data_IF_969407117924
#
_entry.id   IF_969407117924
#
_cell.length_a   1.000
_cell.length_b   1.000
_cell.length_c   1.000
_cell.angle_alpha   90.00
_cell.angle_beta   90.00
_cell.angle_gamma   90.00
#
_symmetry.space_group_name_H-M   'P 1'
#
loop_
_entity.id
_entity.type
_entity.pdbx_description
1 polymer ?
#
# COMPACT_ATOMS: atom_id res chain seq x y z
N UNK A 1 -18.16 4.82 -0.61
CA UNK A 1 -17.79 5.83 0.29
C UNK A 1 -16.93 7.03 -0.20
N UNK A 2 -16.96 8.38 0.27
CA UNK A 2 -16.01 9.87 -0.20
C UNK A 2 -14.67 9.50 -0.15
N UNK A 3 -14.01 9.43 -1.67
CA UNK A 3 -12.90 9.90 -1.45
C UNK A 3 -11.63 10.20 -0.19
N UNK A 4 -11.93 11.11 0.17
CA UNK A 4 -11.34 12.22 0.95
C UNK A 4 -11.35 10.98 2.50
N UNK A 5 -12.65 10.74 2.72
CA UNK A 5 -13.16 10.24 3.79
C UNK A 5 -12.17 8.62 3.94
N UNK A 6 -12.17 7.97 2.75
CA UNK A 6 -10.81 6.47 2.76
C UNK A 6 -9.81 6.93 2.92
N UNK A 7 -9.02 7.95 2.59
CA UNK A 7 -7.93 8.64 2.63
C UNK A 7 -7.53 9.10 4.20
N UNK A 8 -8.66 9.71 4.71
CA UNK A 8 -8.28 10.03 5.92
C UNK A 8 -8.42 9.08 7.20
N UNK A 9 -9.35 8.09 6.43
CA UNK A 9 -9.23 6.43 7.73
C UNK A 9 -8.24 5.62 7.24
N UNK A 10 -7.12 6.07 5.85
CA UNK A 10 -6.69 4.85 5.44
C UNK A 10 -5.38 4.86 6.06
N UNK A 11 -4.53 3.43 6.44
CA UNK A 11 -3.17 3.31 7.02
C UNK A 11 -2.49 4.59 6.67
N UNK A 12 -2.17 4.54 5.78
CA UNK A 12 -0.95 5.89 5.22
C UNK A 12 -1.19 7.19 5.02
N UNK A 13 -2.34 7.58 5.05
CA UNK A 13 -2.70 9.34 4.67
C UNK A 13 -3.82 9.56 6.67
N UNK A 14 -3.82 9.12 7.30
CA UNK A 14 -4.35 9.44 8.81
C UNK A 14 -4.01 9.98 9.13
N UNK A 15 -3.02 10.50 9.06
CA UNK A 15 -1.78 11.64 9.83
C UNK A 15 -2.12 13.36 8.96
N UNK A 16 -2.67 13.08 7.58
CA UNK A 16 -2.73 14.70 6.64
C UNK A 16 -3.94 15.34 7.64
N UNK A 17 -3.91 16.31 7.12
CA UNK A 17 -4.71 17.31 7.76
C UNK A 17 -5.70 17.53 6.52
N UNK A 18 -6.67 18.08 6.78
CA UNK A 18 -7.97 18.47 5.98
C UNK A 18 -7.50 19.34 3.97
N UNK A 19 -6.68 19.84 4.28
CA UNK A 19 -5.70 20.93 3.37
C UNK A 19 -4.56 19.48 2.00
N UNK A 20 -3.67 19.07 3.01
CA UNK A 20 -3.09 17.89 2.77
C UNK A 20 -4.06 16.73 1.82
N UNK A 21 -5.20 16.43 2.71
CA UNK A 21 -5.85 15.36 2.05
C UNK A 21 -6.33 15.98 0.91
N UNK A 22 -6.84 16.85 0.57
CA UNK A 22 -7.57 17.89 -0.62
C UNK A 22 -6.06 17.65 -1.48
N UNK A 23 -5.26 17.82 -1.13
CA UNK A 23 -3.88 18.10 -1.88
C UNK A 23 -3.83 16.76 -2.43
N UNK A 24 -3.49 15.64 -1.69
CA UNK A 24 -3.44 13.74 -2.09
C UNK A 24 -4.63 13.53 -2.85
N UNK A 25 -5.92 13.94 -2.44
CA UNK A 25 -6.73 13.65 -3.34
C UNK A 25 -6.78 13.62 -4.89
N UNK A 26 -6.65 14.93 -5.00
CA UNK A 26 -6.41 15.91 -6.26
C UNK A 26 -4.86 14.96 -7.13
N UNK A 27 -4.53 14.64 -6.64
CA UNK A 27 -3.23 13.17 -7.51
C UNK A 27 -3.71 12.39 -7.57
N UNK A 28 -4.89 11.27 -7.06
CA UNK A 28 -5.21 10.13 -7.00
C UNK A 28 -6.52 9.71 -8.32
N UNK A 29 -6.33 8.82 -8.78
CA UNK A 29 -6.92 8.30 -9.81
C UNK A 29 -7.82 7.35 -9.17
N UNK A 30 -9.31 6.81 -9.20
CA UNK A 30 -9.84 5.85 -9.10
C UNK A 30 -9.70 4.60 -10.28
N UNK A 31 -9.22 3.29 -9.80
CA UNK A 31 -9.02 2.09 -10.61
C UNK A 31 -9.56 0.67 -10.04
N UNK A 32 -10.56 -0.10 -11.06
CA UNK A 32 -11.11 -0.53 -10.82
C UNK A 32 -10.55 -2.00 -11.22
N UNK A 33 -9.81 -3.07 -10.42
CA UNK A 33 -9.15 -4.07 -10.82
C UNK A 33 -9.82 -5.51 -10.52
N UNK A 34 -9.78 -6.28 -11.84
CA UNK A 34 -10.31 -7.45 -11.90
C UNK A 34 -9.91 -8.50 -10.88
N UNK A 35 -10.35 -9.20 -10.32
CA UNK A 35 -10.18 -10.16 -8.88
C UNK A 35 -8.88 -11.38 -9.92
N UNK A 36 -7.43 -11.76 -9.46
CA UNK A 36 -6.82 -12.47 -10.16
C UNK A 36 -5.87 -11.36 -10.91
N UNK A 37 -6.02 -10.02 -11.10
CA UNK A 37 -5.14 -9.18 -11.78
C UNK A 37 -3.89 -8.71 -10.79
N UNK A 38 -2.57 -9.19 -11.26
CA UNK A 38 -1.54 -8.24 -10.53
C UNK A 38 -1.40 -6.86 -10.51
N UNK A 39 -1.01 -6.29 -9.97
CA UNK A 39 -0.91 -4.76 -9.81
C UNK A 39 0.42 -4.59 -9.62
N UNK A 40 1.09 -4.81 -9.17
CA UNK A 40 2.94 -5.32 -8.98
C UNK A 40 3.66 -6.36 -8.90
N UNK A 41 4.58 -6.58 -9.48
CA UNK A 41 5.22 -7.64 -9.33
C UNK A 41 6.34 -7.68 -8.69
N UNK A 42 6.92 -8.66 -7.38
CA UNK A 42 8.49 -8.51 -6.84
C UNK A 42 9.39 -8.31 -7.20
N UNK A 43 10.24 -7.42 -6.48
CA UNK A 43 11.59 -6.88 -7.27
C UNK A 43 11.67 -6.08 -9.00
N UNK A 44 10.61 -5.76 -9.39
CA UNK A 44 10.50 -4.41 -10.02
C UNK A 44 9.84 -3.47 -9.67
N UNK A 45 10.79 -2.54 -10.31
CA UNK A 45 10.76 -0.59 -9.83
C UNK A 45 8.60 -0.50 -9.78
N UNK A 46 8.47 -0.23 -8.71
CA UNK A 46 7.48 0.86 -8.14
C UNK A 46 6.88 1.56 -8.19
N UNK A 47 5.84 2.51 -9.34
CA UNK A 47 5.22 3.44 -9.97
C UNK A 47 4.27 3.93 -8.98
N UNK A 48 3.43 3.04 -8.54
CA UNK A 48 2.23 3.55 -8.05
C UNK A 48 2.39 3.06 -6.45
N UNK A 49 1.61 3.89 -5.85
CA UNK A 49 1.06 3.47 -4.34
C UNK A 49 -0.87 3.85 -4.78
N UNK A 50 -1.31 2.69 -3.89
CA UNK A 50 -2.36 2.14 -3.82
C UNK A 50 -3.06 2.50 -2.48
N UNK A 51 -4.25 3.00 -2.29
CA UNK A 51 -5.29 3.14 -0.87
C UNK A 51 -6.51 2.04 -1.80
N UNK A 52 -6.40 0.60 -1.01
CA UNK A 52 -8.20 -0.13 -1.32
C UNK A 52 -9.23 0.87 -0.95
N UNK A 53 -10.28 0.99 -1.50
CA UNK A 53 -11.14 1.77 -1.27
C UNK A 53 -11.92 0.34 -0.61
N UNK A 54 -12.37 -0.47 -1.58
CA UNK A 54 -13.05 -1.80 -1.53
C UNK A 54 -12.38 -3.28 -1.92
N UNK A 55 -12.94 -3.95 -1.31
CA UNK A 55 -11.96 -5.31 -1.78
C UNK A 55 -10.77 -6.19 -1.40
N UNK A 56 -9.97 -6.75 -1.67
CA UNK A 56 -8.80 -7.59 -0.81
C UNK A 56 -7.85 -7.97 -1.41
N UNK A 57 -6.47 -7.07 -1.61
CA UNK A 57 -5.40 -7.92 -2.29
C UNK A 57 -4.33 -8.71 -1.43
N UNK A 58 -4.05 -10.12 -1.91
CA UNK A 58 -3.11 -10.80 -1.89
C UNK A 58 -1.72 -9.89 -1.36
N UNK A 59 -0.83 -10.15 -0.73
CA UNK A 59 0.94 -9.80 -0.15
C UNK A 59 1.41 -11.02 0.02
N UNK A 60 2.43 -11.25 -1.33
CA UNK A 60 2.60 -12.69 -1.61
C UNK A 60 4.66 -12.69 -2.04
N UNK A 61 5.03 -13.44 -1.56
CA UNK A 61 6.34 -13.11 -1.69
C UNK A 61 6.38 -14.32 -2.91
N UNK A 62 7.77 -14.54 -3.79
CA UNK A 62 8.05 -15.21 -4.78
C UNK A 62 9.04 -15.68 -4.92
N UNK A 63 9.04 -17.13 -4.52
CA UNK A 63 10.25 -17.95 -3.96
C UNK A 63 10.75 -18.47 -5.11
N UNK A 64 10.58 -18.50 -6.01
CA UNK A 64 10.61 -19.24 -7.24
C UNK A 64 10.67 -18.58 -8.67
N UNK A 65 10.43 -19.41 -10.11
CA UNK A 65 9.64 -18.74 -11.22
C UNK A 65 8.12 -18.90 -10.98
N UNK A 66 7.38 -20.27 -10.12
CA UNK A 66 6.17 -20.34 -10.39
C UNK A 66 5.82 -20.73 -9.16
N UNK A 67 6.61 -20.56 -7.48
CA UNK A 67 6.31 -21.11 -6.69
C UNK A 67 5.65 -19.06 -6.33
N UNK A 68 4.76 -18.67 -5.66
CA UNK A 68 3.97 -17.87 -4.76
C UNK A 68 3.63 -18.39 -3.39
N UNK A 69 4.13 -17.68 -2.58
CA UNK A 69 3.27 -17.97 -1.32
C UNK A 69 2.35 -16.33 -0.85
N UNK A 70 1.53 -16.20 -0.55
CA UNK A 70 0.53 -14.98 -0.16
C UNK A 70 0.83 -15.23 1.44
N UNK A 71 1.86 -14.17 1.84
CA UNK A 71 2.34 -14.00 3.13
C UNK A 71 1.15 -13.08 3.83
N UNK A 72 0.49 -12.06 3.32
CA UNK A 72 -0.88 -11.71 4.17
C UNK A 72 -1.51 -10.97 3.23
N UNK A 73 -2.80 -10.22 3.34
CA UNK A 73 -3.18 -9.56 2.65
C UNK A 73 -3.67 -8.12 2.93
N UNK A 74 -4.24 -7.19 2.23
CA UNK A 74 -5.05 -5.81 2.48
C UNK A 74 -6.16 -5.53 2.26
N UNK A 75 -7.23 -5.25 2.49
CA UNK A 75 -8.09 -5.20 2.50
C UNK A 75 -8.57 -3.22 2.56
N UNK A 76 -9.96 -2.95 2.62
CA UNK A 76 -10.34 -1.67 2.72
C UNK A 76 -10.00 -0.81 3.86
N UNK A 77 -9.12 0.37 3.26
CA UNK A 77 -8.50 1.45 3.98
C UNK A 77 -7.04 1.09 4.36
N UNK A 78 -6.62 -0.30 3.59
CA UNK A 78 -4.89 -0.54 3.75
C UNK A 78 -4.72 0.25 2.36
N UNK A 79 -3.22 0.01 2.52
CA UNK A 79 -2.30 0.40 1.92
C UNK A 79 -1.43 -0.53 0.78
N UNK A 80 -1.35 -0.64 -0.32
CA UNK A 80 -0.56 -1.71 -0.81
C UNK A 80 0.82 -0.68 -1.77
N UNK A 81 1.81 -0.47 -1.83
CA UNK A 81 3.21 -0.40 -2.40
C UNK A 81 3.38 1.11 -1.95
N UNK A 82 3.62 1.09 -0.94
CA UNK A 82 4.12 2.28 -0.25
C UNK A 82 5.71 2.53 -0.27
N UNK A 83 6.41 1.35 -1.09
CA UNK A 83 7.54 1.76 -1.59
C UNK A 83 8.06 2.15 -2.81
N UNK A 84 7.02 2.91 -3.42
CA UNK A 84 6.65 4.22 -4.56
C UNK A 84 7.26 5.10 -3.56
N UNK A 85 6.96 5.15 -2.59
CA UNK A 85 7.41 6.89 -1.70
C UNK A 85 8.80 6.55 -1.28
N UNK A 86 9.60 5.31 -1.25
CA UNK A 86 10.77 5.26 -0.24
C UNK A 86 12.10 4.02 -0.76
N UNK A 87 12.97 4.87 -0.97
CA UNK A 87 14.39 4.43 -2.32
C UNK A 87 14.20 2.73 -1.76
N UNK A 88 14.74 1.94 -2.60
CA UNK A 88 14.82 2.04 -3.88
C UNK A 88 13.67 2.26 -5.07
N UNK A 89 12.26 2.41 -4.14
CA UNK A 89 11.38 2.40 -5.21
C UNK A 89 11.01 0.96 -6.05
N UNK A 90 11.23 -0.06 -5.18
CA UNK A 90 11.10 -1.29 -5.84
C UNK A 90 10.06 -2.16 -4.45
N UNK A 91 9.56 -2.93 -5.75
CA UNK A 91 8.23 -3.83 -4.82
C UNK A 91 9.02 -4.85 -3.94
N UNK A 92 8.56 -5.35 -2.64
CA UNK A 92 9.05 -6.05 -2.13
C UNK A 92 8.76 -7.31 -2.12
N UNK A 93 7.33 -7.12 -2.68
CA UNK A 93 6.26 -8.33 -2.53
C UNK A 93 5.32 -8.35 -3.98
N UNK A 94 4.73 -9.68 -4.58
CA UNK A 94 3.63 -9.46 -5.57
C UNK A 94 2.81 -8.81 -4.82
N UNK A 95 1.83 -7.98 -5.81
CA UNK A 95 0.41 -7.43 -5.17
C UNK A 95 -0.65 -8.05 -6.07
N UNK A 96 -1.38 -8.78 -6.01
CA UNK A 96 -2.31 -9.41 -6.52
C UNK A 96 -4.09 -9.21 -6.14
N UNK A 97 -4.67 -8.74 -6.84
CA UNK A 97 -6.54 -8.80 -6.38
C UNK A 97 -6.80 -9.82 -6.13
N UNK A 98 -7.22 -10.36 -5.07
CA UNK A 98 -8.00 -11.50 -5.00
C UNK A 98 -9.89 -11.44 -4.82
N UNK A 99 -10.42 -10.39 -5.03
CA UNK A 99 -11.50 -10.32 -5.91
C UNK A 99 -11.62 -9.05 -6.47
N UNK A 100 -12.61 -8.73 -6.83
CA UNK A 100 -12.92 -7.17 -7.70
C UNK A 100 -12.38 -6.17 -6.60
N UNK A 101 -11.50 -4.86 -6.81
CA UNK A 101 -11.13 -4.46 -5.80
C UNK A 101 -10.93 -3.20 -6.52
N UNK A 102 -11.49 -2.08 -5.63
CA UNK A 102 -11.65 -0.83 -6.09
C UNK A 102 -10.49 0.03 -5.68
N UNK A 103 -9.41 0.94 -5.68
CA UNK A 103 -7.93 1.34 -5.33
C UNK A 103 -8.24 2.59 -5.51
N UNK A 104 -7.14 3.90 -4.90
CA UNK A 104 -7.42 4.94 -5.09
C UNK A 104 -5.50 4.55 -5.38
N UNK A 105 -5.01 4.72 -6.81
CA UNK A 105 -4.28 5.13 -7.08
C UNK A 105 -3.35 6.20 -7.37
N UNK A 106 -1.67 6.22 -6.93
CA UNK A 106 -0.92 7.18 -6.65
C UNK A 106 0.17 7.20 -7.81
N UNK A 107 0.50 8.29 -8.35
CA UNK A 107 2.27 7.78 -9.44
C UNK A 107 3.07 8.75 -8.00
N UNK A 108 3.84 7.54 -7.90
CA UNK A 108 4.93 8.01 -6.44
C UNK A 108 6.25 8.84 -6.60
N UNK A 109 6.69 9.07 -8.33
CA UNK A 109 6.93 10.11 -8.65
C UNK A 109 6.40 11.34 -7.84
N UNK A 110 5.41 11.87 -8.39
CA UNK A 110 4.48 12.79 -8.60
C UNK A 110 4.31 13.10 -6.58
N UNK A 111 4.00 12.16 -5.74
CA UNK A 111 4.09 12.16 -4.39
C UNK A 111 5.44 12.67 -3.54
N UNK A 112 6.97 12.05 -4.23
CA UNK A 112 8.33 12.61 -3.99
C UNK A 112 8.29 13.92 -4.44
N UNK A 113 7.66 13.84 -5.41
CA UNK A 113 8.08 15.82 -5.73
C UNK A 113 7.56 16.44 -4.42
N UNK A 114 6.14 16.37 -4.50
CA UNK A 114 5.08 16.73 -3.45
C UNK A 114 6.02 17.22 -2.09
N UNK A 115 6.69 15.87 -1.47
CA UNK A 115 7.25 15.95 -0.04
C UNK A 115 8.89 16.95 -0.12
N UNK A 116 9.38 17.43 -1.47
CA UNK A 116 10.39 18.37 -1.39
C UNK A 116 9.61 19.66 -1.39
N UNK A 117 8.57 20.27 -1.92
CA UNK A 117 7.62 21.35 -2.02
C UNK A 117 6.78 22.06 -0.57
N UNK A 118 6.93 20.01 -0.07
CA UNK A 118 5.61 20.52 1.43
C UNK A 118 6.35 19.40 2.54
N UNK A 119 7.28 20.16 3.32
CA UNK A 119 7.63 19.35 4.58
C UNK A 119 7.06 18.49 5.49
N UNK A 120 5.67 19.74 5.60
CA UNK A 120 4.63 18.89 6.84
C UNK A 120 3.82 17.53 6.27
N UNK A 121 3.66 17.43 5.38
CA UNK A 121 2.89 16.31 4.27
C UNK A 121 4.03 15.43 4.36
N UNK A 122 5.28 15.86 4.22
CA UNK A 122 6.33 14.54 3.75
C UNK A 122 6.32 13.71 5.19
N UNK A 123 6.10 14.47 6.44
CA UNK A 123 6.56 14.20 7.78
C UNK A 123 5.10 13.09 8.08
N UNK A 124 3.99 13.38 8.04
CA UNK A 124 2.79 12.80 8.17
C UNK A 124 2.69 11.56 6.96
N UNK A 125 3.42 11.93 5.84
CA UNK A 125 2.34 10.53 4.77
C UNK A 125 4.31 9.69 5.42
N UNK A 126 5.31 10.17 5.56
CA UNK A 126 6.24 9.57 6.56
C UNK A 126 5.98 8.32 7.46
N UNK A 127 4.90 9.31 8.77
CA UNK A 127 4.64 8.94 10.10
C UNK A 127 3.41 7.70 9.27
N UNK A 128 2.55 7.83 7.99
CA UNK A 128 2.02 6.63 8.04
C UNK A 128 2.48 5.55 7.13
N UNK A 129 3.41 5.64 6.48
CA UNK A 129 4.51 5.00 5.93
C UNK A 129 4.55 3.85 7.17
N UNK A 130 5.56 4.23 7.82
CA UNK A 130 6.03 3.96 9.18
C UNK A 130 5.31 2.79 10.01
N UNK A 131 3.81 3.44 10.56
CA UNK A 131 2.75 2.82 11.00
C UNK A 131 2.26 1.59 9.85
N UNK A 132 2.34 1.57 8.03
CA UNK A 132 2.05 0.64 7.74
C UNK A 132 2.84 -0.50 7.85
N UNK A 133 4.42 -0.25 8.18
CA UNK A 133 5.83 -1.29 7.70
C UNK A 133 5.33 -1.81 9.28
N UNK A 134 5.07 -0.73 10.59
CA UNK A 134 4.90 -1.23 11.73
C UNK A 134 3.64 -2.88 11.53
N UNK A 135 2.61 -2.29 11.38
CA UNK A 135 1.42 -3.09 11.05
C UNK A 135 1.94 -4.86 10.58
N UNK A 136 2.47 -4.24 9.58
CA UNK A 136 3.17 -5.65 8.72
C UNK A 136 4.20 -6.82 9.15
N UNK A 137 5.06 -5.93 9.91
CA UNK A 137 5.98 -6.67 10.61
C UNK A 137 5.50 -7.01 11.27
N UNK A 138 4.69 -6.28 12.51
CA UNK A 138 3.79 -6.95 13.46
C UNK A 138 3.39 -8.64 12.94
N UNK A 139 2.70 -7.83 12.05
CA UNK A 139 1.84 -9.95 11.79
C UNK A 139 2.49 -10.83 11.11
N UNK A 140 3.35 -10.48 10.50
CA UNK A 140 4.69 -11.01 10.08
C UNK A 140 5.09 -11.92 11.57
N UNK A 141 5.52 -11.69 12.13
CA UNK A 141 5.94 -12.04 13.14
C UNK A 141 5.14 -12.99 13.97
N UNK A 142 3.66 -12.43 14.08
CA UNK A 142 2.62 -13.32 14.66
C UNK A 142 2.46 -14.77 14.18
N UNK A 143 2.85 -14.27 12.20
CA UNK A 143 2.87 -15.78 11.62
C UNK A 143 4.30 -16.61 12.22
N UNK A 144 5.27 -16.04 11.90
CA UNK A 144 6.69 -16.46 12.29
C UNK A 144 5.99 -17.63 14.11
N UNK A 145 5.74 -16.99 14.59
CA UNK A 145 4.95 -17.82 16.34
C UNK A 145 4.46 -18.50 16.08
N UNK A 146 3.12 -18.21 15.30
CA UNK A 146 2.40 -19.26 15.05
C UNK A 146 2.72 -20.88 14.17
N UNK A 147 3.63 -20.02 13.63
CA UNK A 147 4.39 -21.76 12.73
C UNK A 147 5.13 -23.05 13.82
N UNK A 148 5.52 -22.07 14.66
CA UNK A 148 6.73 -22.38 16.15
C UNK A 148 6.02 -23.69 16.39
N UNK A 149 4.28 -23.74 16.79
CA UNK A 149 3.42 -23.79 17.40
C UNK A 149 3.18 -25.27 16.99
N UNK A 150 3.89 -26.44 15.51
CA UNK A 150 3.51 -27.17 15.86
C UNK A 150 5.14 -28.24 15.53
N UNK A 151 5.31 -28.59 16.79
CA UNK A 151 5.69 -30.00 17.25
C UNK A 151 5.06 -30.67 18.52
#
# INVERSE_FOLDING_TARGET
MDRIEVLRKSDVFHYLDDAELKEVDNMCTVEVIDAGTILFKQNRELEKLYVIQEGCVAIQLELGPTDRRQMQSAGALECVGWEATIPPFRAMTTAQALEKTTVLSFNGRALRNLYYTNPGLCCACAGGVAYVISQRLKAAFTQLMGVAHQY
#
